data_IF_545599433724
#
_entry.id   IF_545599433724
#
_cell.length_a   1.000
_cell.length_b   1.000
_cell.length_c   1.000
_cell.angle_alpha   90.00
_cell.angle_beta   90.00
_cell.angle_gamma   90.00
#
_symmetry.space_group_name_H-M   'P 1'
#
loop_
_entity.id
_entity.type
_entity.pdbx_description
1 polymer ?
#
# COMPACT_ATOMS: atom_id res chain seq x y z
N UNK A 1 -2.22 -1.92 -23.50
CA UNK A 1 -2.70 -0.96 -24.07
C UNK A 1 -4.09 -1.15 -24.33
N UNK A 2 -4.88 -0.53 -23.99
CA UNK A 2 -6.16 -0.52 -25.12
C UNK A 2 -6.17 0.34 -26.14
N UNK A 3 -5.72 -0.61 -27.66
CA UNK A 3 -6.20 0.23 -28.83
C UNK A 3 -6.74 0.76 -29.38
N UNK A 4 -7.83 0.89 -28.90
CA UNK A 4 -9.18 1.38 -29.95
C UNK A 4 -10.27 1.42 -29.05
N UNK A 5 -10.95 2.96 -28.57
CA UNK A 5 -12.12 3.09 -28.16
C UNK A 5 -12.66 3.27 -26.94
N UNK A 6 -11.95 4.18 -26.17
CA UNK A 6 -12.53 4.86 -25.17
C UNK A 6 -12.32 6.03 -24.77
N UNK A 7 -12.98 6.93 -26.20
CA UNK A 7 -12.73 8.32 -26.05
C UNK A 7 -14.56 8.75 -26.20
N UNK A 8 -14.90 9.35 -25.58
CA UNK A 8 -16.66 9.91 -26.06
C UNK A 8 -16.45 11.49 -26.50
N UNK A 9 -16.86 11.52 -27.92
CA UNK A 9 -16.61 11.84 -28.62
C UNK A 9 -18.36 13.12 -29.09
N UNK A 10 -18.14 14.56 -29.09
CA UNK A 10 -19.61 14.79 -29.40
C UNK A 10 -18.71 16.24 -29.93
N UNK A 11 -19.97 16.26 -31.73
CA UNK A 11 -19.87 17.49 -32.18
C UNK A 11 -20.46 18.64 -31.71
N UNK A 12 -21.17 18.79 -30.56
CA UNK A 12 -21.57 19.88 -29.69
C UNK A 12 -21.23 19.68 -28.17
N UNK A 13 -21.49 20.96 -27.91
CA UNK A 13 -21.12 21.28 -25.66
C UNK A 13 -22.53 20.19 -25.55
N UNK A 14 -22.64 19.33 -24.84
CA UNK A 14 -23.42 18.72 -23.86
C UNK A 14 -24.13 19.22 -22.84
N UNK A 15 -25.44 19.52 -22.75
CA UNK A 15 -26.02 20.11 -21.75
C UNK A 15 -25.94 19.75 -20.11
N UNK A 16 -26.56 19.92 -19.28
CA UNK A 16 -25.79 20.19 -17.61
C UNK A 16 -26.66 18.65 -17.27
N UNK A 17 -25.82 17.63 -16.81
CA UNK A 17 -24.70 17.92 -16.16
C UNK A 17 -23.72 18.09 -17.30
N UNK A 18 -23.79 17.61 -17.95
CA UNK A 18 -22.68 17.32 -19.06
C UNK A 18 -21.60 16.12 -19.00
N UNK A 19 -20.74 16.14 -19.87
CA UNK A 19 -19.64 14.82 -19.82
C UNK A 19 -18.45 15.21 -19.83
N UNK A 20 -17.62 15.26 -18.41
CA UNK A 20 -16.45 16.09 -18.60
C UNK A 20 -14.87 15.63 -19.57
N UNK A 21 -14.91 13.63 -19.53
CA UNK A 21 -14.15 13.51 -20.63
C UNK A 21 -14.49 13.35 -22.25
N UNK A 22 -15.72 13.82 -22.35
CA UNK A 22 -16.06 13.74 -23.34
C UNK A 22 -15.21 14.92 -24.72
N UNK A 23 -14.75 14.51 -25.73
CA UNK A 23 -13.79 15.45 -26.15
C UNK A 23 -15.26 16.05 -27.52
N UNK A 24 -15.36 17.63 -27.32
CA UNK A 24 -16.18 18.50 -28.40
C UNK A 24 -15.34 19.18 -29.66
N UNK A 25 -15.98 18.62 -30.27
CA UNK A 25 -15.34 18.67 -31.94
C UNK A 25 -15.65 19.89 -32.32
N UNK A 26 -16.47 20.67 -31.50
CA UNK A 26 -16.52 22.16 -32.04
C UNK A 26 -16.01 23.43 -31.51
N UNK A 27 -15.29 22.42 -30.80
CA UNK A 27 -14.63 23.58 -29.53
C UNK A 27 -12.93 24.05 -30.20
N UNK A 28 -12.69 24.78 -30.02
CA UNK A 28 -11.35 25.22 -30.67
C UNK A 28 -10.05 24.68 -29.72
N UNK A 29 -9.24 24.21 -30.73
CA UNK A 29 -7.91 23.70 -30.07
C UNK A 29 -6.66 24.84 -30.48
N UNK A 30 -5.80 24.93 -29.45
CA UNK A 30 -4.96 25.62 -29.66
C UNK A 30 -3.72 25.46 -30.60
N UNK A 31 -3.27 26.31 -31.02
CA UNK A 31 -2.10 25.80 -32.23
C UNK A 31 -0.96 25.53 -31.35
N UNK A 32 -0.62 25.99 -30.14
CA UNK A 32 0.43 25.00 -29.25
C UNK A 32 -0.31 24.67 -27.79
N UNK A 33 0.42 23.79 -27.55
CA UNK A 33 0.42 23.18 -26.24
C UNK A 33 0.10 23.76 -25.20
N UNK A 34 -0.47 23.67 -24.15
CA UNK A 34 0.28 24.49 -22.60
C UNK A 34 1.01 23.55 -22.18
N UNK A 35 1.52 24.08 -21.31
CA UNK A 35 2.95 23.40 -20.90
C UNK A 35 2.17 22.15 -19.56
N UNK A 36 3.03 21.08 -19.82
CA UNK A 36 2.39 19.75 -19.19
C UNK A 36 2.23 19.95 -18.23
N UNK A 37 2.87 20.87 -17.22
CA UNK A 37 2.45 21.01 -15.82
C UNK A 37 1.51 21.84 -14.81
N UNK A 38 0.99 22.64 -16.81
CA UNK A 38 -0.12 23.70 -16.37
C UNK A 38 -1.62 22.80 -15.54
N UNK A 39 -1.71 23.49 -14.43
CA UNK A 39 -3.09 23.22 -13.75
C UNK A 39 -4.32 23.08 -14.90
N UNK A 40 -5.43 22.07 -14.44
CA UNK A 40 -6.25 22.03 -15.14
C UNK A 40 -7.61 22.12 -13.75
N UNK A 41 -7.19 23.08 -12.67
CA UNK A 41 -8.00 23.39 -11.90
C UNK A 41 -8.45 22.25 -11.56
N UNK A 42 -10.11 22.22 -10.13
CA UNK A 42 -10.33 21.55 -9.54
C UNK A 42 -11.60 20.74 -10.23
N UNK A 43 -11.80 19.28 -10.65
CA UNK A 43 -13.06 18.55 -11.60
C UNK A 43 -13.05 18.81 -13.16
N UNK A 44 -11.77 18.75 -13.77
CA UNK A 44 -11.49 19.67 -15.07
C UNK A 44 -12.24 18.80 -15.87
N UNK A 45 -12.46 19.39 -16.97
CA UNK A 45 -13.94 18.99 -17.60
C UNK A 45 -13.47 19.70 -18.90
N UNK A 46 -13.44 18.43 -20.37
CA UNK A 46 -12.76 19.04 -21.60
C UNK A 46 -13.30 20.66 -22.31
N UNK A 47 -14.08 20.73 -21.73
CA UNK A 47 -15.42 21.94 -21.92
C UNK A 47 -14.93 23.19 -21.83
N UNK A 48 -14.09 23.04 -20.45
CA UNK A 48 -13.94 24.18 -19.42
C UNK A 48 -12.34 24.81 -19.65
N UNK A 49 -11.57 23.33 -20.02
CA UNK A 49 -10.19 24.05 -20.06
C UNK A 49 -9.56 24.85 -21.53
N UNK A 50 -8.57 25.61 -21.53
CA UNK A 50 -8.69 26.59 -22.24
C UNK A 50 -7.63 25.87 -23.87
N UNK A 51 -7.91 26.49 -25.22
CA UNK A 51 -7.97 25.62 -26.46
C UNK A 51 -6.42 24.78 -26.06
N UNK A 52 -5.32 25.90 -25.40
CA UNK A 52 -4.05 25.29 -25.26
C UNK A 52 -3.89 23.52 -24.56
N UNK A 53 -4.77 23.83 -23.57
CA UNK A 53 -4.78 22.69 -22.70
C UNK A 53 -5.55 21.36 -23.45
N UNK A 54 -6.42 21.97 -24.01
CA UNK A 54 -6.96 20.59 -24.87
C UNK A 54 -5.92 20.48 -26.13
N UNK A 55 -5.26 21.47 -26.59
CA UNK A 55 -4.19 20.35 -27.15
C UNK A 55 -3.17 19.79 -26.45
N UNK A 56 -2.60 20.10 -25.35
CA UNK A 56 -1.48 19.34 -24.64
C UNK A 56 -2.78 17.93 -24.23
N UNK A 57 -3.47 17.97 -23.84
CA UNK A 57 -4.54 16.45 -23.58
C UNK A 57 -4.48 15.89 -24.53
N UNK A 58 -5.09 16.22 -26.19
CA UNK A 58 -5.21 15.67 -26.84
C UNK A 58 -3.55 15.37 -27.28
N UNK A 59 -2.58 15.66 -27.32
CA UNK A 59 -1.11 14.90 -27.65
C UNK A 59 -0.98 13.98 -26.57
N UNK A 60 -1.30 13.97 -25.52
CA UNK A 60 -0.84 13.31 -24.42
C UNK A 60 -2.14 11.62 -24.52
N UNK A 61 -3.14 11.94 -24.80
CA UNK A 61 -3.74 10.95 -25.40
C UNK A 61 -3.54 10.14 -26.95
N UNK A 62 -3.02 10.95 -28.15
CA UNK A 62 -2.23 10.62 -29.19
C UNK A 62 -0.73 9.51 -28.57
N UNK A 63 0.03 9.92 -27.81
CA UNK A 63 1.09 9.31 -26.98
C UNK A 63 0.76 8.27 -26.32
N UNK A 64 -0.51 7.78 -25.97
CA UNK A 64 -0.48 6.42 -25.73
C UNK A 64 -0.68 6.91 -24.10
N UNK A 65 -1.19 7.85 -23.51
CA UNK A 65 -1.35 7.96 -21.91
C UNK A 65 -0.01 7.84 -21.09
N UNK A 66 0.61 8.25 -21.82
CA UNK A 66 2.60 7.69 -21.09
C UNK A 66 3.41 9.17 -21.25
N UNK A 67 3.78 9.09 -20.19
CA UNK A 67 4.97 10.18 -20.24
C UNK A 67 6.07 9.63 -19.92
N UNK A 68 7.41 9.52 -20.44
CA UNK A 68 8.41 9.56 -19.77
C UNK A 68 9.12 9.49 -18.40
N UNK A 69 8.65 11.10 -17.91
CA UNK A 69 8.45 11.24 -16.29
C UNK A 69 6.84 11.77 -16.20
N UNK A 70 6.41 11.37 -15.55
CA UNK A 70 4.95 10.85 -14.89
C UNK A 70 4.86 12.23 -14.31
N UNK A 71 6.23 12.79 -13.32
CA UNK A 71 6.28 13.97 -12.50
C UNK A 71 5.72 15.26 -13.17
N UNK A 72 5.92 15.19 -14.53
CA UNK A 72 5.98 16.47 -15.31
C UNK A 72 4.36 16.67 -16.07
N UNK A 73 3.53 15.99 -15.57
CA UNK A 73 2.50 16.01 -15.91
C UNK A 73 1.36 15.97 -14.51
N UNK A 74 0.45 17.24 -15.42
CA UNK A 74 -0.54 17.40 -14.42
C UNK A 74 -1.61 16.50 -14.34
N UNK A 75 -2.20 15.81 -13.24
CA UNK A 75 -2.93 15.00 -12.94
C UNK A 75 -4.78 15.37 -13.80
N UNK A 76 -4.47 16.59 -14.11
CA UNK A 76 -5.99 16.93 -14.82
C UNK A 76 -6.16 15.97 -16.25
N UNK A 77 -4.94 15.92 -16.47
CA UNK A 77 -5.11 15.07 -17.74
C UNK A 77 -5.59 14.04 -17.72
N UNK A 78 -5.31 12.86 -16.61
CA UNK A 78 -5.22 11.81 -16.12
C UNK A 78 -6.75 11.45 -15.36
N UNK A 79 -7.06 12.56 -14.65
CA UNK A 79 -8.74 12.95 -14.22
C UNK A 79 -9.66 13.10 -15.58
N UNK A 80 -9.41 13.52 -16.14
CA UNK A 80 -10.53 14.10 -17.24
C UNK A 80 -10.45 12.49 -18.12
N UNK A 81 -9.41 12.17 -18.53
CA UNK A 81 -9.50 10.30 -18.93
C UNK A 81 -9.96 8.84 -17.86
N UNK A 82 -10.34 9.41 -17.00
CA UNK A 82 -10.50 8.33 -15.78
C UNK A 82 -12.25 8.87 -15.69
N UNK A 83 -12.57 10.10 -16.06
CA UNK A 83 -14.16 10.33 -15.44
C UNK A 83 -14.69 9.72 -16.77
N UNK A 84 -14.18 9.32 -18.20
CA UNK A 84 -14.56 8.29 -18.99
C UNK A 84 -14.52 6.79 -18.89
N UNK A 85 -13.83 6.29 -18.09
CA UNK A 85 -13.42 5.17 -17.77
C UNK A 85 -14.72 4.65 -16.42
N UNK A 86 -15.03 5.86 -15.58
CA UNK A 86 -15.76 6.15 -14.63
C UNK A 86 -17.17 5.98 -14.94
N UNK A 87 -17.28 6.54 -16.09
CA UNK A 87 -18.64 6.11 -16.35
C UNK A 87 -18.81 4.93 -17.39
N UNK A 88 -17.81 4.41 -17.87
CA UNK A 88 -18.18 3.26 -18.82
C UNK A 88 -18.25 1.98 -17.59
N UNK A 89 -17.70 2.14 -16.61
CA UNK A 89 -17.59 0.86 -15.85
C UNK A 89 -19.30 1.14 -14.90
N UNK A 90 -19.59 2.58 -14.96
CA UNK A 90 -20.95 2.96 -13.71
C UNK A 90 -22.03 3.03 -14.75
N UNK A 91 -22.27 3.54 -15.50
CA UNK A 91 -23.09 3.94 -16.07
C UNK A 91 -23.65 3.05 -17.50
N UNK A 92 -22.55 2.63 -18.45
CA UNK A 92 -22.82 1.91 -19.55
C UNK A 92 -22.31 0.12 -19.22
N UNK A 93 -22.18 -0.20 -17.72
CA UNK A 93 -22.27 -1.31 -16.56
C UNK A 93 -21.65 -2.17 -17.55
N UNK A 94 -20.05 -1.93 -18.26
CA UNK A 94 -19.25 -2.27 -18.94
C UNK A 94 -18.16 -3.05 -18.00
N UNK A 95 -18.26 -4.11 -18.15
CA UNK A 95 -17.19 -5.44 -17.42
C UNK A 95 -16.18 -5.51 -18.61
N UNK A 96 -15.24 -4.89 -19.49
CA UNK A 96 -13.92 -5.62 -20.09
C UNK A 96 -13.12 -5.34 -19.27
N UNK A 97 -12.48 -5.99 -18.90
CA UNK A 97 -11.11 -6.51 -17.73
C UNK A 97 -10.07 -5.57 -17.82
N UNK A 98 -10.02 -4.96 -19.52
CA UNK A 98 -9.23 -4.24 -19.83
C UNK A 98 -8.91 -2.85 -19.16
N UNK A 99 -10.45 -1.95 -19.28
CA UNK A 99 -10.68 -1.28 -18.34
C UNK A 99 -9.85 -0.67 -16.67
N UNK A 100 -10.04 -2.14 -16.17
CA UNK A 100 -9.36 -2.12 -14.91
C UNK A 100 -7.64 -2.17 -15.27
N UNK A 101 -7.04 -2.81 -16.20
CA UNK A 101 -5.52 -2.69 -15.88
C UNK A 101 -5.23 -1.22 -16.75
N UNK A 102 -6.33 -0.75 -17.93
CA UNK A 102 -5.85 0.89 -18.14
C UNK A 102 -5.95 1.05 -16.41
N UNK A 103 -6.71 1.54 -15.67
CA UNK A 103 -6.41 1.88 -14.80
C UNK A 103 -5.27 1.71 -13.69
N UNK A 104 -5.03 0.38 -13.51
CA UNK A 104 -4.24 0.34 -12.53
C UNK A 104 -2.50 0.15 -13.50
N UNK A 105 -2.62 0.51 -14.66
CA UNK A 105 -1.34 1.23 -15.32
C UNK A 105 -1.39 2.51 -14.98
N UNK A 106 -2.19 3.03 -15.03
CA UNK A 106 -2.35 4.79 -14.72
C UNK A 106 -1.68 5.28 -13.57
N UNK A 107 -2.63 4.24 -12.58
CA UNK A 107 -2.38 4.18 -11.26
C UNK A 107 -0.73 4.13 -10.96
N UNK A 108 -0.18 2.71 -11.51
CA UNK A 108 1.14 2.72 -11.09
C UNK A 108 2.05 3.79 -11.56
N UNK A 109 1.73 3.97 -12.87
CA UNK A 109 2.63 5.21 -13.35
C UNK A 109 2.88 6.58 -13.01
N UNK A 110 1.53 7.09 -12.86
CA UNK A 110 1.10 8.44 -12.14
C UNK A 110 1.06 8.51 -10.29
N UNK A 111 0.75 7.52 -9.95
CA UNK A 111 0.17 7.42 -8.83
C UNK A 111 1.54 7.66 -7.97
N UNK A 112 2.45 7.03 -8.17
CA UNK A 112 3.65 7.04 -7.72
C UNK A 112 4.32 8.43 -7.59
N UNK A 113 4.62 9.19 -9.15
CA UNK A 113 4.96 10.39 -9.29
C UNK A 113 4.57 11.59 -8.71
N UNK A 114 2.90 10.87 -8.17
CA UNK A 114 2.90 12.34 -7.35
C UNK A 114 2.06 11.90 -5.80
N UNK A 115 1.71 13.37 -4.94
CA UNK A 115 2.05 13.21 -3.74
C UNK A 115 0.07 13.30 -3.61
N UNK A 116 -0.73 13.38 -4.44
CA UNK A 116 -2.52 13.10 -4.69
C UNK A 116 -3.09 12.03 -4.16
N UNK A 117 -3.71 12.05 -2.81
CA UNK A 117 -4.29 11.49 -2.02
C UNK A 117 -5.28 10.94 -3.22
N UNK A 118 -6.03 11.91 -3.68
CA UNK A 118 -7.10 11.74 -4.20
C UNK A 118 -7.04 10.78 -5.75
N UNK A 119 -6.14 10.74 -6.37
CA UNK A 119 -5.94 10.11 -7.50
C UNK A 119 -5.79 8.25 -7.02
N UNK A 120 -5.36 8.17 -5.86
CA UNK A 120 -4.97 6.64 -5.68
C UNK A 120 -6.56 6.35 -4.67
N UNK A 121 -7.31 7.17 -4.04
CA UNK A 121 -8.74 7.01 -3.45
C UNK A 121 -9.41 6.95 -4.84
N UNK A 122 -9.85 7.50 -5.76
CA UNK A 122 -10.48 7.56 -6.67
C UNK A 122 -10.31 6.42 -7.97
N UNK A 123 -9.48 5.98 -7.97
CA UNK A 123 -9.09 5.14 -8.74
C UNK A 123 -9.10 3.59 -8.21
N UNK A 124 -8.59 3.48 -6.72
CA UNK A 124 -8.87 1.98 -5.70
C UNK A 124 -9.91 1.88 -5.64
N UNK A 125 -10.93 2.77 -5.11
CA UNK A 125 -12.60 2.75 -4.98
C UNK A 125 -13.17 2.24 -6.07
N UNK A 126 -12.82 2.43 -7.37
CA UNK A 126 -13.57 2.34 -8.94
C UNK A 126 -12.96 0.88 -8.92
N UNK A 127 -11.42 0.92 -9.27
CA UNK A 127 -10.75 -0.88 -9.14
C UNK A 127 -12.08 -2.06 -8.19
N UNK A 128 -11.61 -1.46 -7.17
CA UNK A 128 -12.71 -2.44 -6.46
C UNK A 128 -13.86 -2.48 -6.17
N UNK A 129 -15.10 -1.42 -6.53
CA UNK A 129 -16.09 -1.39 -6.97
C UNK A 129 -16.27 -2.55 -8.34
N UNK A 130 -15.21 -2.20 -9.53
CA UNK A 130 -15.86 -2.58 -10.47
C UNK A 130 -15.32 -4.33 -10.44
N UNK A 131 -14.30 -4.35 -10.05
CA UNK A 131 -13.40 -5.93 -9.95
C UNK A 131 -14.62 -6.51 -8.77
N UNK A 132 -15.27 -6.48 -7.85
CA UNK A 132 -15.92 -7.16 -6.89
C UNK A 132 -17.74 -7.34 -8.27
N UNK A 133 -17.51 -6.56 -9.32
CA UNK A 133 -18.48 -7.09 -10.63
C UNK A 133 -18.44 -7.98 -11.40
N UNK A 134 -17.03 -8.42 -11.41
CA UNK A 134 -16.55 -9.55 -12.27
C UNK A 134 -16.90 -11.02 -11.36
N UNK A 135 -16.98 -10.88 -10.21
CA UNK A 135 -17.16 -11.81 -9.26
C UNK A 135 -16.15 -12.61 -8.44
N UNK A 136 -16.21 -13.18 -7.60
CA UNK A 136 -15.34 -13.47 -6.90
C UNK A 136 -14.14 -14.08 -6.82
N UNK A 137 -13.90 -14.98 -7.61
CA UNK A 137 -12.63 -15.26 -8.27
C UNK A 137 -11.73 -14.63 -9.05
N UNK A 138 -12.31 -13.32 -10.05
CA UNK A 138 -11.75 -12.84 -10.79
C UNK A 138 -11.64 -11.27 -10.08
N UNK A 139 -11.95 -10.79 -8.94
CA UNK A 139 -11.67 -10.32 -7.60
C UNK A 139 -10.90 -10.50 -7.22
N UNK A 140 -10.41 -12.20 -6.63
CA UNK A 140 -9.55 -12.83 -5.33
C UNK A 140 -8.45 -12.37 -6.63
N UNK A 141 -8.06 -12.93 -8.04
CA UNK A 141 -6.59 -12.19 -8.75
C UNK A 141 -6.27 -11.14 -8.00
N UNK A 142 -7.16 -9.97 -8.79
CA UNK A 142 -7.35 -8.48 -8.30
C UNK A 142 -6.47 -7.79 -7.60
N UNK A 143 -7.45 -8.47 -6.12
CA UNK A 143 -7.02 -7.37 -4.98
C UNK A 143 -5.57 -7.29 -4.71
N UNK A 144 -5.11 -8.41 -4.46
CA UNK A 144 -3.89 -8.40 -3.77
C UNK A 144 -2.89 -7.06 -4.76
N UNK A 145 -3.12 -7.08 -6.35
CA UNK A 145 -2.37 -6.00 -6.78
C UNK A 145 -3.01 -4.84 -6.41
N UNK A 146 -4.43 -4.74 -5.93
CA UNK A 146 -4.78 -3.24 -5.40
C UNK A 146 -4.26 -3.19 -4.18
N UNK A 147 -4.27 -4.01 -3.60
CA UNK A 147 -3.55 -4.08 -1.90
C UNK A 147 -1.85 -3.42 -1.70
N UNK A 148 -1.27 -3.74 -3.00
CA UNK A 148 0.28 -2.91 -3.12
C UNK A 148 0.10 -1.74 -3.56
N UNK A 149 -1.04 -1.69 -4.12
CA UNK A 149 -1.16 -0.01 -4.77
C UNK A 149 -1.88 0.85 -3.86
N UNK A 150 -2.17 0.48 -3.14
CA UNK A 150 -2.83 0.66 -1.84
C UNK A 150 -1.52 1.66 -0.80
N UNK A 151 -2.17 2.83 -0.17
CA UNK A 151 -1.14 3.40 1.10
C UNK A 151 -1.18 2.45 2.24
N UNK A 152 -0.36 2.61 2.87
CA UNK A 152 -0.06 2.08 4.58
C UNK A 152 -1.28 1.47 5.22
N UNK A 153 -2.30 2.81 4.74
CA UNK A 153 -3.80 2.65 5.69
C UNK A 153 -4.16 2.68 4.49
N UNK A 154 -5.12 1.28 4.94
CA UNK A 154 -6.26 1.10 3.51
C UNK A 154 -7.20 2.01 3.69
N UNK A 155 -7.93 2.11 2.35
CA UNK A 155 -9.21 2.57 2.15
C UNK A 155 -10.48 1.78 3.20
N UNK A 156 -11.21 2.16 3.77
CA UNK A 156 -12.41 1.82 4.32
C UNK A 156 -12.59 0.70 3.82
N UNK A 157 -13.53 0.98 2.19
CA UNK A 157 -14.38 0.57 1.84
C UNK A 157 -13.79 -0.59 1.01
N UNK A 158 -12.33 -0.38 0.30
CA UNK A 158 -11.49 -1.09 -0.07
C UNK A 158 -11.12 -2.49 0.67
N UNK A 159 -11.02 -2.14 1.75
CA UNK A 159 -10.54 -3.40 2.96
C UNK A 159 -12.23 -3.79 2.78
N UNK A 160 -13.39 -3.83 3.10
CA UNK A 160 -14.49 -4.85 3.18
C UNK A 160 -14.79 -5.14 2.13
N UNK A 161 -14.64 -4.67 0.94
CA UNK A 161 -14.38 -5.72 -0.54
C UNK A 161 -13.28 -6.78 -0.49
N UNK A 162 -12.25 -6.74 0.15
CA UNK A 162 -11.45 -7.67 0.26
C UNK A 162 -11.49 -9.20 1.63
N UNK A 163 -12.53 -8.24 2.46
CA UNK A 163 -13.16 -9.34 3.87
C UNK A 163 -13.94 -10.10 2.99
N UNK A 164 -15.45 -9.06 2.34
CA UNK A 164 -16.03 -9.87 1.95
C UNK A 164 -15.75 -11.34 0.77
N UNK A 165 -14.58 -10.89 0.08
CA UNK A 165 -14.32 -11.84 -0.98
C UNK A 165 -13.94 -13.13 0.03
N UNK A 166 -13.07 -12.93 0.78
CA UNK A 166 -12.68 -13.86 1.52
C UNK A 166 -13.36 -15.12 2.27
N UNK A 167 -14.30 -14.10 2.98
CA UNK A 167 -15.97 -14.98 3.86
C UNK A 167 -16.44 -15.28 2.41
N UNK A 168 -16.47 -15.09 1.30
CA UNK A 168 -17.45 -15.69 0.44
C UNK A 168 -16.98 -17.29 0.15
N UNK A 169 -15.52 -17.12 -0.21
CA UNK A 169 -14.38 -18.04 -0.49
C UNK A 169 -14.41 -19.41 0.49
N UNK A 170 -14.60 -19.01 2.00
CA UNK A 170 -13.77 -19.42 2.84
C UNK A 170 -12.48 -19.24 3.26
N UNK A 171 -11.70 -18.46 2.86
CA UNK A 171 -10.35 -18.28 2.81
C UNK A 171 -9.73 -17.54 3.94
N UNK A 172 -8.66 -17.73 4.31
CA UNK A 172 -8.08 -17.83 5.87
C UNK A 172 -7.71 -15.78 5.56
N UNK A 173 -7.71 -15.45 6.66
CA UNK A 173 -7.06 -13.97 5.83
C UNK A 173 -5.45 -14.44 6.37
N UNK A 174 -5.31 -13.46 5.65
CA UNK A 174 -3.47 -13.17 5.04
C UNK A 174 -2.83 -12.44 5.96
N UNK A 175 -1.34 -12.53 6.41
CA UNK A 175 -0.83 -11.88 7.67
C UNK A 175 -1.25 -10.22 7.00
N UNK A 176 -1.19 -9.66 5.59
CA UNK A 176 -1.28 -8.14 5.06
C UNK A 176 -2.43 -7.81 5.69
N UNK A 177 -3.58 -8.75 5.25
CA UNK A 177 -4.91 -8.11 5.52
C UNK A 177 -4.94 -7.86 7.48
N UNK A 178 -4.45 -8.67 7.72
CA UNK A 178 -4.45 -8.75 9.10
C UNK A 178 -3.85 -7.14 9.81
N UNK A 179 -2.44 -7.06 8.98
CA UNK A 179 -1.97 -5.72 9.50
C UNK A 179 -2.54 -4.68 9.33
N UNK A 180 -3.23 -4.71 8.11
CA UNK A 180 -3.94 -3.70 7.19
C UNK A 180 -5.84 -3.25 8.40
N UNK A 181 -6.23 -4.77 8.95
CA UNK A 181 -7.10 -4.11 9.64
C UNK A 181 -6.22 -3.64 11.38
N UNK A 182 -5.35 -4.30 11.54
CA UNK A 182 -4.56 -4.12 13.15
C UNK A 182 -4.25 -2.29 12.94
N UNK A 183 -3.40 -2.04 11.55
CA UNK A 183 -3.55 -0.12 11.91
C UNK A 183 -4.59 0.63 11.59
N UNK A 184 -5.57 0.21 11.40
CA UNK A 184 -6.84 0.61 10.94
C UNK A 184 -7.95 0.53 12.64
N UNK A 185 -7.28 -0.06 13.50
CA UNK A 185 -7.83 -0.19 14.83
C UNK A 185 -7.65 0.95 15.61
N UNK A 186 -8.43 1.37 16.43
CA UNK A 186 -8.75 2.38 17.03
C UNK A 186 -7.75 2.22 18.46
N UNK A 187 -7.93 0.86 18.91
CA UNK A 187 -7.12 0.05 19.53
C UNK A 187 -5.62 -0.51 19.79
N UNK A 188 -4.63 0.04 18.17
CA UNK A 188 -4.02 -0.04 17.88
C UNK A 188 -3.27 1.51 18.12
N UNK A 189 -1.82 1.26 19.04
CA UNK A 189 -0.96 2.54 19.30
C UNK A 189 -0.39 3.00 18.19
N UNK A 190 -0.72 4.11 18.00
CA UNK A 190 0.40 5.13 17.10
C UNK A 190 1.80 5.29 17.83
N UNK A 191 2.43 4.90 17.16
CA UNK A 191 4.01 4.53 17.31
C UNK A 191 5.49 4.99 16.50
N UNK A 192 6.01 5.66 16.33
CA UNK A 192 6.83 6.16 15.45
C UNK A 192 7.55 4.72 15.43
N UNK A 193 7.86 3.64 15.90
CA UNK A 193 8.62 2.27 16.06
C UNK A 193 8.44 1.72 14.76
N UNK A 194 6.78 1.67 14.55
CA UNK A 194 6.69 1.03 13.22
C UNK A 194 6.73 1.06 11.91
N UNK A 195 7.11 3.09 11.50
CA UNK A 195 7.94 3.32 10.14
C UNK A 195 9.18 3.21 10.30
N UNK A 196 10.03 3.14 12.03
CA UNK A 196 11.25 3.27 12.08
C UNK A 196 11.99 1.96 11.75
N UNK A 197 11.38 0.90 12.18
CA UNK A 197 11.89 -0.30 12.38
C UNK A 197 11.02 -1.22 11.24
N UNK A 198 9.79 -0.82 10.20
CA UNK A 198 9.21 -1.24 9.47
C UNK A 198 9.17 -2.82 8.47
N UNK A 199 10.46 -3.06 8.29
CA UNK A 199 11.14 -4.70 7.88
C UNK A 199 10.97 -5.72 9.36
N UNK A 200 11.41 -5.31 10.48
CA UNK A 200 11.06 -6.14 11.87
C UNK A 200 9.79 -6.00 12.12
N UNK A 201 9.21 -4.79 12.45
CA UNK A 201 7.83 -4.84 12.39
C UNK A 201 7.15 -5.78 11.51
N UNK A 202 7.08 -5.91 10.50
CA UNK A 202 6.23 -6.71 9.48
C UNK A 202 6.76 -8.34 9.46
N UNK A 203 7.81 -8.25 9.95
CA UNK A 203 8.33 -9.81 10.19
C UNK A 203 7.56 -10.64 12.03
N UNK A 204 7.94 -9.48 12.57
CA UNK A 204 7.55 -9.99 14.08
C UNK A 204 5.82 -9.98 13.77
N UNK A 205 5.64 -9.31 13.47
CA UNK A 205 3.72 -9.10 13.11
C UNK A 205 3.05 -10.26 12.41
N UNK A 206 3.81 -10.99 11.38
CA UNK A 206 3.55 -12.04 10.71
C UNK A 206 3.71 -13.23 11.60
N UNK A 207 4.77 -13.58 12.26
CA UNK A 207 4.93 -14.04 12.98
C UNK A 207 4.32 -14.82 14.23
N UNK A 208 3.81 -13.47 14.72
CA UNK A 208 2.86 -13.46 15.99
C UNK A 208 1.59 -13.75 15.47
N UNK A 209 1.17 -12.94 14.23
CA UNK A 209 -0.15 -13.71 13.34
C UNK A 209 -0.01 -15.10 13.46
N UNK A 210 0.92 -15.44 13.12
CA UNK A 210 1.13 -16.85 12.07
C UNK A 210 0.66 -18.06 13.96
N UNK A 211 1.33 -17.45 14.43
CA UNK A 211 1.73 -18.17 15.90
C UNK A 211 0.30 -18.24 16.59
N UNK A 212 -0.26 -17.58 16.28
CA UNK A 212 -1.48 -16.93 17.28
C UNK A 212 -2.92 -17.78 16.54
N UNK A 213 -3.35 -17.63 15.30
CA UNK A 213 -4.56 -18.39 14.45
C UNK A 213 -3.23 -19.44 13.79
N UNK A 214 -2.21 -19.90 13.78
CA UNK A 214 -2.32 -21.12 13.13
C UNK A 214 -2.22 -20.99 11.24
N UNK A 215 -2.61 -19.63 10.95
CA UNK A 215 -2.83 -19.57 9.64
C UNK A 215 -4.45 -19.70 9.13
N UNK A 216 -5.44 -20.10 10.43
CA UNK A 216 -6.81 -20.24 10.06
C UNK A 216 -7.97 -19.41 10.28
N UNK A 217 -7.57 -17.87 10.25
CA UNK A 217 -8.41 -17.25 10.91
C UNK A 217 -9.46 -17.02 9.61
N UNK A 218 -10.39 -17.65 9.49
CA UNK A 218 -11.94 -17.71 8.22
C UNK A 218 -12.47 -16.49 8.66
N UNK A 219 -12.90 -15.40 8.14
CA UNK A 219 -13.56 -14.09 8.50
C UNK A 219 -14.85 -14.81 8.08
N UNK A 220 -15.57 -14.19 9.34
CA UNK A 220 -16.89 -14.46 9.22
C UNK A 220 -17.43 -12.96 9.06
N UNK A 221 -19.18 -13.03 8.91
CA UNK A 221 -19.91 -11.95 8.30
C UNK A 221 -21.13 -11.97 9.29
N UNK A 222 -21.52 -10.51 9.51
CA UNK A 222 -22.61 -10.67 10.61
C UNK A 222 -23.87 -10.61 9.57
N UNK A 223 -25.11 -10.93 10.21
CA UNK A 223 -26.43 -11.22 9.27
C UNK A 223 -26.65 -10.03 8.40
N UNK A 224 -26.56 -8.88 8.58
CA UNK A 224 -26.69 -7.85 8.03
C UNK A 224 -25.90 -7.40 6.81
N UNK A 225 -26.05 -7.30 6.14
CA UNK A 225 -24.96 -6.91 5.03
C UNK A 225 -25.01 -5.29 4.91
N UNK A 226 -23.57 -5.18 4.64
CA UNK A 226 -22.73 -3.99 4.58
C UNK A 226 -23.60 -3.10 2.99
N UNK A 227 -23.67 -1.75 2.99
CA UNK A 227 -23.85 -1.27 2.14
C UNK A 227 -22.63 -0.26 1.82
N UNK A 228 -21.84 -0.86 0.76
CA UNK A 228 -20.77 0.36 0.02
C UNK A 228 -21.10 1.48 -0.82
N UNK A 229 -20.88 2.21 -0.69
CA UNK A 229 -21.34 3.38 -1.66
C UNK A 229 -20.55 3.61 -2.48
N UNK A 230 -20.07 4.29 -3.75
CA UNK A 230 -19.68 4.50 -4.89
C UNK A 230 -19.55 6.18 -4.85
N UNK A 231 -18.61 6.33 -4.45
CA UNK A 231 -18.50 7.91 -4.66
C UNK A 231 -17.71 8.47 -6.16
N UNK A 232 -18.33 9.36 -7.11
CA UNK A 232 -17.68 9.18 -8.49
C UNK A 232 -16.77 11.07 -7.92
N UNK A 233 -15.64 10.56 -9.12
CA UNK A 233 -14.65 11.19 -9.21
C UNK A 233 -15.02 12.38 -10.16
N UNK A 234 -16.15 12.01 -11.03
CA UNK A 234 -16.81 12.81 -12.34
C UNK A 234 -17.64 13.64 -11.83
N UNK A 235 -17.53 15.37 -11.73
CA UNK A 235 -18.48 15.53 -11.36
C UNK A 235 -19.53 16.02 -11.87
N UNK A 236 -20.14 15.51 -13.30
CA UNK A 236 -21.11 15.32 -13.92
C UNK A 236 -21.91 13.34 -12.90
N UNK A 237 -21.13 12.30 -12.98
CA UNK A 237 -21.72 11.53 -12.22
C UNK A 237 -22.23 11.38 -10.83
N UNK A 238 -21.14 12.69 -9.65
CA UNK A 238 -21.82 13.08 -8.72
C UNK A 238 -23.20 14.04 -9.07
N UNK A 239 -23.37 14.88 -9.63
CA UNK A 239 -24.66 15.22 -9.97
C UNK A 239 -25.39 14.67 -10.09
N UNK A 240 -25.16 13.54 -11.16
CA UNK A 240 -26.54 12.83 -11.78
C UNK A 240 -27.20 12.30 -10.26
N UNK A 241 -26.00 11.16 -9.90
CA UNK A 241 -26.61 10.53 -8.48
C UNK A 241 -27.47 11.79 -7.66
N UNK A 242 -26.79 12.99 -7.04
CA UNK A 242 -27.49 13.80 -6.37
C UNK A 242 -28.79 14.00 -7.25
N UNK A 243 -29.11 14.44 -8.67
CA UNK A 243 -30.35 14.59 -8.82
C UNK A 243 -31.29 13.51 -9.22
N UNK A 244 -30.81 12.17 -8.32
CA UNK A 244 -31.43 11.06 -8.84
C UNK A 244 -32.01 10.45 -7.31
N UNK A 245 -32.79 11.65 -6.97
CA UNK A 245 -33.82 11.27 -5.46
C UNK A 245 -34.45 10.02 -5.29
N UNK A 246 -34.43 8.99 -6.38
CA UNK A 246 -34.67 7.55 -6.38
C UNK A 246 -33.84 6.65 -7.15
N UNK A 247 -32.70 6.83 -7.90
CA UNK A 247 -32.02 6.33 -8.69
C UNK A 247 -31.54 5.09 -8.52
N UNK A 248 -30.91 4.53 -9.54
CA UNK A 248 -29.78 2.72 -8.93
C UNK A 248 -28.78 3.49 -8.23
N UNK A 249 -28.92 3.69 -7.12
CA UNK A 249 -28.01 3.91 -5.96
C UNK A 249 -26.17 3.64 -6.88
N UNK A 250 -25.46 4.37 -6.48
CA UNK A 250 -23.91 3.45 -7.27
C UNK A 250 -23.42 3.02 -5.31
N UNK A 251 -24.22 1.63 -5.41
CA UNK A 251 -24.26 1.03 -4.11
C UNK A 251 -23.55 -0.48 -4.43
N UNK A 252 -23.14 -1.37 -3.14
CA UNK A 252 -22.92 -2.76 -3.72
C UNK A 252 -23.26 -2.92 -2.22
N UNK A 253 -24.34 -4.69 -1.97
CA UNK A 253 -24.65 -5.20 -0.55
C UNK A 253 -23.05 -6.01 -0.25
N UNK A 254 -22.14 -6.22 0.43
CA UNK A 254 -21.32 -6.98 0.75
C UNK A 254 -21.66 -7.65 1.82
N UNK A 255 -21.27 -8.86 2.12
CA UNK A 255 -20.83 -9.60 3.49
C UNK A 255 -20.05 -8.35 4.56
N UNK A 256 -20.54 -8.16 5.55
CA UNK A 256 -20.83 -7.36 6.51
C UNK A 256 -19.81 -8.30 7.56
N UNK A 257 -18.37 -8.06 7.06
CA UNK A 257 -17.47 -9.04 8.15
C UNK A 257 -16.94 -8.16 9.45
N UNK A 258 -16.68 -6.65 9.13
CA UNK A 258 -16.22 -5.47 9.76
C UNK A 258 -17.22 -5.94 11.20
N UNK A 259 -18.56 -5.65 10.79
CA UNK A 259 -19.73 -5.65 11.48
C UNK A 259 -19.55 -6.87 13.21
N UNK A 260 -18.77 -8.21 12.53
CA UNK A 260 -18.55 -8.93 13.89
C UNK A 260 -16.93 -8.83 14.05
N UNK A 261 -16.70 -6.91 14.93
CA UNK A 261 -15.43 -6.76 15.63
C UNK A 261 -14.67 -7.78 16.21
N UNK A 262 -15.43 -8.95 17.05
CA UNK A 262 -14.83 -9.69 18.28
C UNK A 262 -13.93 -10.56 17.86
N UNK A 263 -13.93 -10.91 16.25
CA UNK A 263 -13.04 -11.94 15.87
C UNK A 263 -11.82 -10.94 15.39
N UNK A 264 -11.83 -9.96 15.54
CA UNK A 264 -10.09 -9.43 15.56
C UNK A 264 -9.23 -8.69 16.22
N UNK A 265 -10.15 -8.99 17.51
CA UNK A 265 -9.76 -8.32 19.03
C UNK A 265 -8.89 -8.79 19.16
N UNK A 266 -7.74 -9.83 18.78
CA UNK A 266 -6.45 -10.20 19.05
C UNK A 266 -5.49 -9.36 18.14
N UNK A 267 -5.62 -8.80 16.87
CA UNK A 267 -4.97 -8.22 16.12
C UNK A 267 -4.08 -6.86 17.07
N UNK A 268 -5.03 -5.94 17.22
CA UNK A 268 -4.14 -4.71 17.76
C UNK A 268 -3.37 -4.94 19.09
N UNK A 269 -3.86 -6.53 19.98
CA UNK A 269 -3.27 -6.72 20.96
C UNK A 269 -1.48 -7.32 19.99
N UNK A 270 -1.65 -8.26 19.01
CA UNK A 270 -0.66 -8.28 18.26
C UNK A 270 0.09 -7.49 18.14
N UNK A 271 -0.39 -6.04 17.20
CA UNK A 271 0.10 -4.62 17.23
C UNK A 271 1.06 -4.46 18.19
N UNK A 272 0.48 -3.72 19.12
CA UNK A 272 0.83 -3.75 20.27
C UNK A 272 2.27 -3.99 21.15
N UNK A 273 1.57 -5.02 21.43
CA UNK A 273 2.85 -6.17 21.40
C UNK A 273 4.00 -6.00 20.25
N UNK A 274 4.42 -6.17 19.33
CA UNK A 274 5.24 -5.81 18.85
C UNK A 274 6.49 -4.22 18.80
N UNK A 275 5.19 -3.26 18.82
CA UNK A 275 5.97 -1.84 19.05
C UNK A 275 6.14 -1.86 20.73
N UNK A 276 6.02 -2.81 21.58
CA UNK A 276 6.91 -2.62 22.69
C UNK A 276 8.10 -3.90 22.87
N UNK A 277 8.21 -4.80 21.97
CA UNK A 277 9.41 -5.47 21.68
C UNK A 277 10.20 -4.85 20.84
N UNK A 278 9.89 -4.19 20.00
CA UNK A 278 11.05 -3.20 18.90
C UNK A 278 11.19 -1.78 19.09
N UNK A 279 10.75 -1.32 20.64
CA UNK A 279 11.18 -0.05 21.03
C UNK A 279 12.74 -0.16 21.55
N UNK A 280 12.93 -1.04 22.42
CA UNK A 280 14.69 -0.63 21.96
C UNK A 280 15.46 -1.03 20.72
N UNK A 281 14.95 -1.83 20.14
CA UNK A 281 15.68 -1.93 18.63
C UNK A 281 15.16 -0.34 17.84
N UNK A 282 14.36 0.16 17.80
CA UNK A 282 13.73 1.50 17.24
C UNK A 282 15.11 2.49 17.90
N UNK A 283 15.10 2.52 19.27
CA UNK A 283 16.30 3.29 19.75
C UNK A 283 18.09 3.22 19.47
N UNK A 284 17.96 1.98 19.48
CA UNK A 284 19.39 1.57 18.84
C UNK A 284 20.01 1.76 17.49
N UNK A 285 18.31 1.99 16.46
CA UNK A 285 18.83 2.10 15.26
C UNK A 285 19.34 3.70 15.02
N UNK A 286 18.77 4.43 15.99
CA UNK A 286 19.00 5.99 15.70
C UNK A 286 20.05 6.79 17.18
N UNK A 287 20.64 5.63 17.75
CA UNK A 287 21.84 5.68 18.37
C UNK A 287 23.10 6.40 17.46
N UNK A 288 23.93 7.19 18.56
CA UNK A 288 25.30 7.78 17.75
C UNK A 288 26.15 6.72 17.61
N UNK A 289 26.26 4.84 18.23
CA UNK A 289 27.11 4.42 18.11
C UNK A 289 27.56 4.04 16.56
N UNK A 290 28.65 3.68 16.45
CA UNK A 290 29.03 3.18 14.71
C UNK A 290 29.83 1.49 14.62
N UNK A 291 30.05 1.11 13.84
CA UNK A 291 30.83 -0.53 13.86
C UNK A 291 29.80 -1.08 14.76
N UNK A 292 30.60 -1.75 14.45
CA UNK A 292 30.13 -3.50 14.91
C UNK A 292 29.63 -3.09 16.52
N UNK A 293 29.97 -2.17 17.05
CA UNK A 293 29.60 -2.19 18.61
C UNK A 293 28.03 -1.55 18.22
N UNK A 294 27.54 -0.77 16.45
CA UNK A 294 26.22 -0.30 16.56
C UNK A 294 25.81 -1.53 15.98
N UNK A 295 25.97 -2.35 15.47
CA UNK A 295 25.02 -3.79 14.41
C UNK A 295 25.31 -4.58 15.97
N UNK A 296 26.08 -4.94 16.80
CA UNK A 296 25.42 -5.67 18.13
C UNK A 296 24.39 -5.18 18.35
N UNK A 297 24.80 -4.12 18.92
CA UNK A 297 23.70 -3.35 20.46
C UNK A 297 22.02 -3.27 19.47
N UNK A 298 22.11 -3.59 18.59
CA UNK A 298 20.91 -3.25 17.15
C UNK A 298 20.52 -4.70 17.62
N UNK A 299 21.20 -5.57 16.71
CA UNK A 299 20.74 -7.45 17.24
C UNK A 299 20.24 -7.28 18.73
N UNK A 300 20.94 -7.30 19.53
CA UNK A 300 20.78 -7.54 21.08
C UNK A 300 19.58 -7.20 21.68
N UNK A 301 19.24 -5.94 20.65
CA UNK A 301 17.82 -5.06 21.06
C UNK A 301 16.82 -6.07 20.58
N UNK A 302 16.68 -7.09 19.67
CA UNK A 302 15.85 -7.51 18.97
C UNK A 302 15.34 -8.28 19.95
N UNK A 303 13.75 -8.61 19.78
CA UNK A 303 13.23 -10.02 20.17
C UNK A 303 13.77 -11.16 20.18
N UNK A 304 13.15 -12.34 20.80
CA UNK A 304 13.87 -13.53 20.75
C UNK A 304 13.80 -14.28 19.30
N UNK A 305 12.39 -13.76 19.02
CA UNK A 305 12.06 -14.05 17.55
C UNK A 305 12.69 -13.76 16.13
N UNK A 306 13.00 -12.66 16.39
CA UNK A 306 13.97 -12.32 15.19
C UNK A 306 15.23 -12.60 15.29
N UNK A 307 16.13 -12.76 16.25
CA UNK A 307 17.23 -13.02 16.56
C UNK A 307 17.43 -14.36 16.13
N UNK A 308 16.26 -15.30 15.91
CA UNK A 308 16.19 -16.37 15.74
C UNK A 308 16.55 -16.76 14.42
N UNK A 309 16.15 -15.80 13.29
CA UNK A 309 16.31 -15.84 11.97
C UNK A 309 17.34 -14.54 11.32
N UNK A 310 18.05 -13.71 12.02
CA UNK A 310 18.60 -13.05 11.83
C UNK A 310 20.13 -13.10 12.44
N UNK A 311 21.43 -13.32 11.35
CA UNK A 311 22.38 -13.36 11.62
C UNK A 311 22.91 -12.21 11.97
N UNK A 312 23.43 -13.08 13.61
CA UNK A 312 24.35 -12.53 14.22
C UNK A 312 25.69 -11.67 13.74
N UNK A 313 25.72 -9.87 14.26
CA UNK A 313 26.98 -9.30 13.72
C UNK A 313 28.03 -9.94 13.56
N UNK A 314 28.69 -10.85 14.55
CA UNK A 314 29.81 -11.25 14.70
C UNK A 314 30.16 -12.49 13.96
N UNK A 315 29.02 -13.47 13.46
CA UNK A 315 29.05 -14.64 12.74
C UNK A 315 30.21 -14.66 11.65
N UNK A 316 30.42 -14.00 11.05
CA UNK A 316 31.66 -13.61 9.73
C UNK A 316 33.23 -14.08 10.77
N UNK A 317 32.95 -12.43 11.35
CA UNK A 317 33.89 -12.64 11.85
C UNK A 317 34.52 -13.90 12.79
N UNK A 318 33.63 -14.43 13.34
CA UNK A 318 33.62 -16.07 14.24
C UNK A 318 33.90 -16.71 13.57
N UNK A 319 33.21 -16.73 12.27
CA UNK A 319 33.74 -18.34 11.68
C UNK A 319 35.21 -18.09 10.75
N UNK A 320 35.30 -17.01 10.74
CA UNK A 320 36.98 -17.00 9.79
C UNK A 320 37.67 -16.80 10.97
N UNK A 321 37.47 -16.74 12.51
CA UNK A 321 38.38 -16.96 13.90
C UNK A 321 38.18 -18.52 14.08
N UNK A 322 37.68 -18.97 13.46
CA UNK A 322 37.44 -20.49 13.76
C UNK A 322 38.21 -21.31 13.03
N UNK A 323 38.15 -20.78 11.83
CA UNK A 323 38.78 -21.54 10.64
C UNK A 323 40.19 -21.32 10.81
N UNK A 324 40.68 -20.17 11.10
CA UNK A 324 41.87 -19.89 11.23
C UNK A 324 42.56 -20.27 12.61
N UNK A 325 41.81 -20.72 13.32
CA UNK A 325 42.54 -21.03 14.76
C UNK A 325 43.18 -22.72 15.26
N UNK A 326 43.91 -22.86 15.27
CA UNK A 326 44.64 -24.40 15.64
C UNK A 326 43.55 -24.84 16.03
N UNK A 327 43.84 -26.42 16.08
CA UNK A 327 42.67 -27.65 16.24
C UNK A 327 43.58 -28.56 16.82
N UNK A 328 43.24 -29.61 17.68
CA UNK A 328 43.37 -30.41 18.61
C UNK A 328 42.86 -31.24 18.70
N UNK A 329 42.35 -32.67 17.99
CA UNK A 329 40.83 -33.53 17.56
C UNK A 329 39.66 -32.10 17.32
N UNK A 330 39.37 -32.83 18.21
CA UNK A 330 37.63 -31.86 18.03
C UNK A 330 37.31 -30.66 18.66
N UNK A 331 38.60 -29.99 19.15
CA UNK A 331 38.89 -28.97 19.81
C UNK A 331 39.44 -27.91 18.77
N UNK A 332 38.46 -26.65 18.87
CA UNK A 332 39.31 -25.18 18.69
C UNK A 332 39.74 -24.46 19.41
N UNK A 333 41.13 -23.92 19.32
CA UNK A 333 41.55 -23.13 20.25
C UNK A 333 41.71 -21.60 19.59
N UNK A 334 41.05 -21.07 20.54
CA UNK A 334 40.58 -19.43 20.47
C UNK A 334 41.03 -18.94 21.21
N UNK A 335 42.06 -17.78 20.93
CA UNK A 335 42.52 -17.14 21.95
C UNK A 335 41.47 -15.71 22.10
N UNK A 336 41.16 -16.01 23.49
CA UNK A 336 40.16 -14.58 24.15
C UNK A 336 40.84 -13.34 23.81
N UNK A 337 41.71 -13.13 23.75
CA UNK A 337 42.27 -11.25 23.33
C UNK A 337 41.91 -11.59 21.82
N UNK A 338 41.58 -12.53 21.30
CA UNK A 338 40.60 -12.38 19.60
C UNK A 338 39.46 -12.50 19.65
N UNK A 339 38.67 -12.90 20.42
CA UNK A 339 37.42 -13.14 20.57
C UNK A 339 36.86 -11.72 21.37
N UNK A 340 37.89 -11.23 21.98
CA UNK A 340 38.00 -9.64 22.71
C UNK A 340 37.55 -8.87 22.02
N UNK A 341 39.00 -8.76 20.81
CA UNK A 341 38.92 -7.78 19.72
C UNK A 341 37.35 -7.65 18.84
N UNK A 342 36.97 -9.20 18.25
CA UNK A 342 35.86 -9.33 17.72
C UNK A 342 34.67 -8.42 17.99
N UNK A 343 34.80 -8.36 19.79
CA UNK A 343 33.63 -7.55 20.15
C UNK A 343 33.98 -5.99 20.66
N UNK A 344 35.00 -5.29 19.82
CA UNK A 344 35.66 -4.39 20.55
C UNK A 344 36.04 -3.83 21.62
N UNK A 345 36.03 -5.31 22.47
CA UNK A 345 36.50 -4.68 24.04
C UNK A 345 38.05 -4.30 23.92
N UNK A 346 38.24 -2.56 24.43
CA UNK A 346 39.38 -2.58 24.37
C UNK A 346 40.59 -3.81 25.55
N UNK A 347 41.48 -3.65 24.86
CA UNK A 347 43.02 -4.39 25.84
C UNK A 347 42.83 -3.27 27.22
N UNK A 348 43.48 -4.00 28.10
CA UNK A 348 43.68 -3.29 29.24
C UNK A 348 44.31 -3.61 30.44
N UNK A 349 45.85 -3.17 30.74
CA UNK A 349 46.73 -4.00 31.27
C UNK A 349 46.10 -4.57 32.67
N UNK A 350 45.25 -4.08 33.29
CA UNK A 350 44.92 -4.77 34.74
C UNK A 350 43.59 -5.30 34.45
N UNK A 351 42.96 -6.38 34.69
CA UNK A 351 41.91 -7.34 35.15
C UNK A 351 41.26 -6.90 36.74
N UNK A 352 40.27 -6.18 36.40
CA UNK A 352 39.32 -5.79 38.27
C UNK A 352 38.16 -6.70 37.86
N UNK A 353 37.66 -7.08 39.39
CA UNK A 353 37.09 -8.42 39.62
C UNK A 353 35.49 -7.61 39.02
N UNK A 354 35.37 -6.15 39.38
CA UNK A 354 33.87 -5.53 39.04
C UNK A 354 34.02 -6.00 37.27
N UNK A 355 34.52 -6.29 36.49
CA UNK A 355 34.20 -6.68 34.95
C UNK A 355 33.76 -8.00 35.02
N UNK A 356 34.16 -8.85 35.18
CA UNK A 356 34.22 -10.25 35.28
C UNK A 356 32.70 -10.33 35.18
N UNK A 357 31.61 -10.01 35.94
CA UNK A 357 30.15 -10.10 36.67
C UNK A 357 29.54 -9.24 36.05
N UNK A 358 29.48 -8.59 35.06
CA UNK A 358 28.75 -7.85 34.32
C UNK A 358 28.59 -7.84 33.31
N UNK A 359 28.82 -8.79 32.48
CA UNK A 359 29.31 -9.49 30.91
C UNK A 359 28.25 -10.45 31.07
N UNK A 360 27.11 -10.97 31.36
CA UNK A 360 26.30 -11.87 30.51
C UNK A 360 26.40 -12.32 29.15
N UNK A 361 27.24 -13.00 28.66
CA UNK A 361 27.56 -13.78 27.19
C UNK A 361 26.14 -13.81 26.59
#
# INVERSE_FOLDING_TARGET
>A
MIDAGMLYLSARPLAWPGEPSAIITSLSVGATAAHPLQDFGYYPAYDRVTPEQRRSYLEWLAAGRQDSDPSQRSLGHVFMFFYGLERRVLLNHDRDPRLLEEMIRLLQHYGAAHKSRSLRTYFLQLLHFAGWQLGADAYRELWPRLLELDDDRPDEDGLRFVLANLHQRGEPLDWTVAYRLAISSHESRRSTVVARAQEKFFALFQQRFQEQFAGALIPEAAKQQTLVQYRPASSALAQMRYEARNGEALELRLPNVTGLHRQFKALPAIWNSCVDDLSGYSRALFSNKQGHAAALARWQSLPVELKRIEEHPLKAGLDELVANSPREGDYIFVPVAALAALAEVPERAKLSIAICVGSRW
#
